data_IF_893606686097
#
_entry.id   IF_893606686097
#
_cell.length_a   1.000
_cell.length_b   1.000
_cell.length_c   1.000
_cell.angle_alpha   90.00
_cell.angle_beta   90.00
_cell.angle_gamma   90.00
#
_symmetry.space_group_name_H-M   'P 1'
#
loop_
_entity.id
_entity.type
_entity.pdbx_description
1 polymer ?
#
# COMPACT_ATOMS: atom_id res chain seq x y z
N UNK A 1 -11.98 -17.25 -12.11
CA UNK A 1 -11.43 -15.95 -11.33
C UNK A 1 -11.43 -16.57 -10.12
N UNK A 2 -10.47 -16.89 -9.15
CA UNK A 2 -9.66 -16.53 -8.04
C UNK A 2 -10.81 -16.23 -7.20
N UNK A 3 -11.22 -16.41 -5.97
CA UNK A 3 -11.77 -15.56 -5.14
C UNK A 3 -11.59 -14.87 -4.20
N UNK A 4 -11.81 -14.30 -3.26
CA UNK A 4 -10.81 -12.73 -2.77
C UNK A 4 -10.00 -13.31 -1.73
N UNK A 5 -10.46 -15.33 -1.20
CA UNK A 5 -9.61 -15.79 -0.28
C UNK A 5 -8.50 -16.60 -0.76
N UNK A 6 -8.44 -16.94 -1.83
CA UNK A 6 -7.70 -17.33 -3.21
C UNK A 6 -6.25 -16.56 -3.35
N UNK A 7 -6.82 -15.38 -4.01
CA UNK A 7 -6.07 -14.12 -4.29
C UNK A 7 -4.97 -13.82 -3.12
N UNK A 8 -6.17 -14.07 -1.85
CA UNK A 8 -4.80 -13.15 -0.73
C UNK A 8 -4.30 -14.61 -0.11
N UNK A 9 -4.24 -15.75 -0.39
CA UNK A 9 -3.17 -16.90 -0.30
C UNK A 9 -2.35 -17.02 -1.62
N UNK A 10 -2.75 -16.72 -2.24
CA UNK A 10 -1.45 -17.21 -3.55
C UNK A 10 -0.64 -15.63 -3.41
N UNK A 11 -0.83 -14.36 -3.02
CA UNK A 11 -0.16 -13.56 -2.72
C UNK A 11 0.52 -13.49 -1.58
N UNK A 12 -0.19 -14.50 -0.56
CA UNK A 12 0.93 -14.74 0.77
C UNK A 12 1.85 -16.21 0.36
N UNK A 13 1.81 -16.81 -0.28
CA UNK A 13 2.82 -17.66 -0.80
C UNK A 13 3.83 -17.11 -1.83
N UNK A 14 3.36 -16.46 -2.93
CA UNK A 14 4.47 -15.57 -3.69
C UNK A 14 5.25 -14.89 -2.81
N UNK A 15 4.83 -14.11 -1.90
CA UNK A 15 5.13 -13.02 -0.85
C UNK A 15 6.37 -14.00 0.31
N UNK A 16 5.52 -15.41 1.01
CA UNK A 16 6.58 -16.28 1.28
C UNK A 16 7.85 -17.16 1.01
N UNK A 17 7.58 -17.26 -0.65
CA UNK A 17 8.44 -17.71 -1.41
C UNK A 17 9.79 -16.71 -2.25
N UNK A 18 8.95 -15.56 -1.70
CA UNK A 18 10.16 -14.29 -2.26
C UNK A 18 11.99 -14.52 -1.98
N UNK A 19 12.20 -13.81 -2.59
CA UNK A 19 13.80 -13.66 -2.60
C UNK A 19 14.20 -12.66 -1.59
N UNK A 20 14.85 -13.06 -0.16
CA UNK A 20 14.93 -11.60 0.94
C UNK A 20 16.53 -12.29 0.86
N UNK A 21 17.83 -11.54 0.34
CA UNK A 21 19.47 -11.66 0.15
C UNK A 21 20.11 -10.99 1.35
N UNK A 22 18.73 -10.47 2.35
CA UNK A 22 19.63 -10.31 3.47
C UNK A 22 18.36 -10.58 4.64
N UNK A 23 18.01 -11.66 4.18
CA UNK A 23 16.70 -12.48 5.55
C UNK A 23 15.63 -11.85 5.30
N UNK A 24 14.80 -12.57 5.88
CA UNK A 24 13.27 -11.90 5.92
C UNK A 24 13.09 -11.33 7.57
N UNK A 25 12.38 -10.04 7.03
CA UNK A 25 12.48 -9.15 8.69
C UNK A 25 11.50 -7.91 8.27
N UNK A 26 10.93 -7.96 9.56
CA UNK A 26 10.13 -6.32 9.47
C UNK A 26 10.77 -5.55 8.26
N UNK A 27 12.28 -5.50 8.55
CA UNK A 27 12.72 -4.42 7.39
C UNK A 27 12.91 -4.24 6.15
N UNK A 28 13.10 -5.84 5.90
CA UNK A 28 12.95 -6.50 4.30
C UNK A 28 11.90 -6.99 4.08
N UNK A 29 10.66 -6.93 4.65
CA UNK A 29 8.89 -7.43 4.09
C UNK A 29 8.84 -6.59 3.21
N UNK A 30 9.26 -5.29 2.98
CA UNK A 30 8.76 -4.90 1.93
C UNK A 30 8.84 -5.06 0.27
N UNK A 31 10.27 -6.18 0.12
CA UNK A 31 11.08 -6.73 -0.99
C UNK A 31 9.92 -7.44 -1.44
N UNK A 32 9.51 -7.99 -0.90
CA UNK A 32 8.33 -10.06 -0.70
C UNK A 32 7.00 -9.04 -1.57
N UNK A 33 6.68 -7.85 -0.81
CA UNK A 33 5.55 -7.22 -1.68
C UNK A 33 5.90 -6.51 -2.47
N UNK A 34 6.83 -6.45 -2.95
CA UNK A 34 7.68 -5.43 -4.68
C UNK A 34 7.51 -6.72 -5.35
N UNK A 35 8.33 -8.08 -4.95
CA UNK A 35 8.09 -8.82 -5.52
C UNK A 35 6.85 -9.49 -5.63
N UNK A 36 5.69 -9.70 -4.81
CA UNK A 36 4.59 -10.23 -5.34
C UNK A 36 3.78 -8.77 -6.35
N UNK A 37 3.76 -7.46 -5.79
CA UNK A 37 2.38 -7.15 -6.53
C UNK A 37 2.99 -5.82 -7.28
N UNK A 38 4.43 -4.51 -7.15
CA UNK A 38 4.70 -4.18 -7.95
C UNK A 38 5.39 -4.74 -9.69
N UNK A 39 4.52 -4.37 -10.41
CA UNK A 39 4.06 -4.13 -11.79
C UNK A 39 5.39 -3.14 -13.16
N UNK A 40 5.76 -3.59 -14.01
CA UNK A 40 6.39 -2.74 -15.01
C UNK A 40 5.53 -2.25 -15.89
N UNK A 41 5.51 -0.29 -16.06
CA UNK A 41 4.59 -0.59 -17.55
C UNK A 41 5.60 -0.82 -18.23
N UNK A 42 5.35 -1.33 -19.99
CA UNK A 42 5.48 -0.70 -21.35
C UNK A 42 5.93 0.58 -21.70
N UNK A 43 7.34 0.59 -21.69
CA UNK A 43 7.36 2.47 -21.84
C UNK A 43 7.95 2.93 -23.68
N UNK A 44 8.75 2.20 -24.27
CA UNK A 44 9.43 2.05 -25.36
C UNK A 44 9.58 3.16 -25.59
N UNK A 45 9.92 4.23 -24.95
CA UNK A 45 10.24 5.84 -25.09
C UNK A 45 11.78 6.13 -24.69
N UNK A 46 11.71 7.04 -25.52
CA UNK A 46 13.43 7.70 -25.41
C UNK A 46 14.25 7.03 -24.21
N UNK A 47 15.08 5.78 -24.80
CA UNK A 47 15.96 4.94 -23.81
C UNK A 47 15.46 3.95 -22.75
N UNK A 48 14.22 3.92 -22.66
CA UNK A 48 13.65 2.91 -21.71
C UNK A 48 12.51 1.72 -22.69
N UNK A 49 12.29 0.65 -22.48
CA UNK A 49 11.65 -0.66 -22.81
C UNK A 49 10.52 -0.51 -21.87
N UNK A 50 11.22 -0.79 -20.56
CA UNK A 50 9.83 -1.19 -19.50
C UNK A 50 10.41 -0.08 -18.06
N UNK A 51 9.28 0.43 -17.52
CA UNK A 51 9.99 1.10 -15.69
C UNK A 51 8.96 0.60 -14.89
N UNK A 52 9.54 0.14 -14.22
CA UNK A 52 8.05 0.00 -12.66
C UNK A 52 7.07 0.81 -12.38
N UNK A 53 6.12 0.57 -12.39
CA UNK A 53 5.18 1.77 -12.01
C UNK A 53 5.01 2.03 -10.76
N UNK A 54 5.54 3.00 -10.42
CA UNK A 54 5.39 3.61 -9.65
C UNK A 54 4.44 5.43 -9.11
N UNK A 55 4.29 5.52 -10.69
CA UNK A 55 3.19 6.45 -11.38
C UNK A 55 2.26 6.53 -11.77
N UNK A 56 1.39 7.00 -11.87
CA UNK A 56 0.31 6.61 -13.47
C UNK A 56 1.47 6.82 -14.67
N UNK A 57 0.72 5.44 -15.34
CA UNK A 57 1.39 5.51 -16.28
C UNK A 57 1.43 6.95 -17.37
N UNK A 58 1.11 7.70 -17.78
CA UNK A 58 0.95 8.89 -18.52
C UNK A 58 1.85 9.79 -18.20
N UNK A 59 2.53 9.64 -17.22
CA UNK A 59 3.59 10.39 -16.62
C UNK A 59 5.04 9.78 -16.51
N UNK A 60 4.98 8.49 -17.60
CA UNK A 60 6.00 7.20 -17.89
C UNK A 60 6.04 7.43 -18.74
N UNK A 61 4.84 7.50 -19.78
CA UNK A 61 4.72 7.53 -21.25
C UNK A 61 3.79 8.49 -21.93
N UNK A 62 4.45 9.22 -23.38
CA UNK A 62 3.75 10.17 -23.61
C UNK A 62 2.02 9.53 -24.02
N UNK A 63 1.06 10.19 -23.35
CA UNK A 63 -0.37 10.02 -23.67
C UNK A 63 -1.32 10.61 -25.10
N UNK A 64 -0.28 11.46 -25.90
CA UNK A 64 -0.68 12.28 -27.15
C UNK A 64 0.24 12.56 -27.93
N UNK A 65 -0.15 13.04 -29.33
CA UNK A 65 0.71 13.25 -30.43
C UNK A 65 1.52 14.74 -30.04
N UNK A 66 1.06 15.35 -29.19
CA UNK A 66 1.49 16.70 -28.85
C UNK A 66 2.65 15.86 -27.77
N UNK A 67 2.49 15.75 -26.75
CA UNK A 67 3.73 14.95 -25.88
C UNK A 67 4.54 14.48 -26.59
N UNK A 68 4.26 13.53 -27.75
CA UNK A 68 5.61 12.55 -28.12
C UNK A 68 6.41 13.44 -28.95
N UNK A 69 5.85 14.77 -29.42
CA UNK A 69 6.49 15.75 -29.88
C UNK A 69 7.56 16.24 -29.23
N UNK A 70 7.55 16.70 -27.76
CA UNK A 70 8.01 17.05 -27.30
C UNK A 70 8.87 16.57 -26.10
N UNK A 71 8.52 15.27 -25.87
CA UNK A 71 9.36 14.14 -24.72
C UNK A 71 10.59 13.81 -26.05
N UNK A 72 11.66 14.42 -26.14
CA UNK A 72 12.34 14.11 -26.88
C UNK A 72 14.03 13.51 -25.79
N UNK A 73 13.31 14.05 -24.29
CA UNK A 73 14.48 13.51 -23.50
C UNK A 73 13.90 12.68 -22.32
N UNK A 74 14.08 11.82 -21.26
CA UNK A 74 13.63 11.33 -20.34
C UNK A 74 13.13 12.24 -19.03
N UNK A 75 11.97 12.46 -19.00
CA UNK A 75 11.03 13.44 -18.12
C UNK A 75 11.44 12.51 -16.42
N UNK A 76 11.32 13.90 -15.89
CA UNK A 76 11.60 13.51 -14.25
C UNK A 76 11.24 11.93 -13.76
N UNK A 77 10.12 11.81 -13.81
CA UNK A 77 9.13 10.65 -13.79
C UNK A 77 9.88 9.12 -13.98
N UNK A 78 10.19 9.32 -15.44
CA UNK A 78 10.78 8.21 -16.04
C UNK A 78 12.40 7.46 -15.45
N UNK A 79 13.39 9.07 -15.12
CA UNK A 79 14.22 8.79 -13.86
C UNK A 79 14.43 8.19 -13.03
N UNK A 80 12.87 8.90 -12.06
CA UNK A 80 13.03 8.16 -10.74
C UNK A 80 12.14 6.76 -10.47
N UNK A 81 11.89 6.52 -11.61
CA UNK A 81 11.27 4.96 -11.87
C UNK A 81 12.27 4.17 -12.30
N UNK A 82 13.56 4.39 -12.85
CA UNK A 82 14.70 3.81 -13.16
C UNK A 82 15.54 4.03 -11.90
N UNK A 83 15.89 5.13 -11.41
CA UNK A 83 16.26 5.09 -9.68
C UNK A 83 15.64 3.91 -8.80
N UNK A 84 14.62 3.73 -8.88
CA UNK A 84 13.82 2.80 -7.87
C UNK A 84 14.21 1.38 -8.92
N UNK A 85 14.04 0.94 -9.85
CA UNK A 85 14.79 0.33 -10.56
C UNK A 85 16.07 -0.63 -10.25
N UNK A 86 16.91 0.27 -10.03
CA UNK A 86 18.17 0.47 -9.88
C UNK A 86 18.76 -0.28 -8.45
N UNK A 87 17.51 1.05 -7.33
CA UNK A 87 17.78 0.49 -6.00
C UNK A 87 17.01 -1.15 -6.21
N UNK A 88 15.90 -1.42 -6.48
CA UNK A 88 15.47 -3.00 -6.50
C UNK A 88 16.29 -4.01 -7.60
N UNK A 89 17.36 -3.81 -7.87
CA UNK A 89 18.03 -4.54 -8.27
C UNK A 89 19.33 -4.86 -7.55
N UNK A 90 19.56 -4.10 -6.52
CA UNK A 90 20.68 -3.91 -5.39
C UNK A 90 20.05 -4.55 -4.49
N UNK A 91 18.89 -4.58 -4.10
CA UNK A 91 18.37 -5.38 -3.09
C UNK A 91 17.62 -6.52 -3.57
N UNK A 92 17.62 -7.03 -4.40
CA UNK A 92 17.67 -7.93 -4.88
C UNK A 92 19.24 -8.92 -5.45
N UNK A 93 20.00 -8.06 -5.34
CA UNK A 93 21.68 -8.83 -6.24
C UNK A 93 21.67 -8.92 -7.10
N UNK A 94 21.07 -8.47 -8.30
CA UNK A 94 20.58 -8.74 -9.40
C UNK A 94 21.06 -7.83 -10.64
N UNK A 95 20.91 -8.29 -11.82
CA UNK A 95 21.15 -6.92 -13.08
C UNK A 95 20.11 -6.03 -12.52
N UNK A 96 20.02 -4.75 -12.77
CA UNK A 96 19.29 -3.69 -13.61
C UNK A 96 18.16 -4.23 -14.15
N UNK A 97 18.38 -4.70 -15.66
CA UNK A 97 17.33 -5.44 -16.22
C UNK A 97 16.82 -7.00 -16.03
N UNK A 98 17.18 -7.45 -15.22
CA UNK A 98 16.54 -8.80 -14.55
C UNK A 98 15.65 -8.49 -13.42
N UNK A 99 15.25 -7.45 -12.81
CA UNK A 99 14.21 -7.14 -11.59
C UNK A 99 12.70 -7.07 -12.38
N UNK A 100 12.50 -7.01 -13.40
CA UNK A 100 11.05 -6.76 -13.85
C UNK A 100 10.77 -8.33 -14.15
N UNK A 101 11.37 -9.57 -14.40
CA UNK A 101 11.60 -10.76 -14.02
C UNK A 101 10.78 -11.46 -13.00
N UNK A 102 11.92 -10.59 -11.87
CA UNK A 102 11.49 -10.69 -10.52
C UNK A 102 10.21 -10.51 -9.49
N UNK A 103 9.38 -9.39 -9.87
CA UNK A 103 8.68 -8.23 -9.95
C UNK A 103 6.98 -9.06 -10.24
N UNK A 104 6.21 -8.38 -9.62
CA UNK A 104 4.66 -8.97 -10.53
C UNK A 104 4.41 -10.83 -10.31
N UNK A 105 4.42 -11.04 -9.21
CA UNK A 105 4.74 -12.53 -9.37
C UNK A 105 3.48 -13.16 -9.45
N UNK A 106 2.43 -12.33 -8.54
CA UNK A 106 1.06 -12.70 -8.65
C UNK A 106 0.36 -12.57 -9.73
N UNK A 107 0.76 -11.38 -10.62
CA UNK A 107 -0.61 -11.45 -11.82
C UNK A 107 0.41 -12.31 -12.82
N UNK A 108 1.57 -12.72 -12.77
CA UNK A 108 2.45 -13.54 -14.01
C UNK A 108 1.41 -15.05 -13.91
N UNK A 109 0.72 -15.52 -12.32
CA UNK A 109 0.74 -16.94 -12.26
C UNK A 109 -0.63 -16.98 -13.35
N UNK A 110 -1.06 -18.10 -13.60
CA UNK A 110 -2.19 -18.76 -14.70
C UNK A 110 -3.39 -18.47 -14.09
N UNK A 111 -3.97 -18.47 -13.45
CA UNK A 111 -5.01 -17.98 -12.62
C UNK A 111 -5.29 -16.51 -12.16
N UNK A 112 -4.46 -15.83 -12.79
CA UNK A 112 -4.52 -14.23 -13.32
C UNK A 112 -4.46 -13.87 -14.09
N UNK A 113 -4.48 -14.31 -15.05
CA UNK A 113 -4.59 -14.02 -16.61
C UNK A 113 -5.68 -13.41 -16.78
N UNK A 114 -5.53 -12.36 -17.93
CA UNK A 114 -6.86 -11.40 -18.13
C UNK A 114 -7.80 -10.67 -16.68
N UNK A 115 -7.49 -10.87 -15.52
CA UNK A 115 -8.13 -10.50 -14.56
C UNK A 115 -7.52 -8.52 -14.54
N UNK A 116 -8.35 -7.98 -13.90
CA UNK A 116 -8.23 -6.91 -13.49
C UNK A 116 -7.77 -6.36 -12.00
N UNK A 117 -6.10 -5.75 -12.80
CA UNK A 117 -5.13 -6.03 -11.47
C UNK A 117 -5.29 -4.97 -11.11
N UNK A 118 -6.18 -3.55 -10.86
CA UNK A 118 -6.56 -2.89 -9.59
C UNK A 118 -7.34 -3.80 -8.21
N UNK A 119 -8.24 -4.50 -8.90
CA UNK A 119 -8.88 -5.08 -8.11
C UNK A 119 -8.03 -6.48 -7.11
N UNK A 120 -7.21 -6.57 -7.97
CA UNK A 120 -6.31 -8.08 -7.58
C UNK A 120 -5.38 -7.30 -6.62
N UNK A 121 -4.59 -6.27 -6.85
CA UNK A 121 -3.60 -5.53 -5.82
C UNK A 121 -4.59 -5.05 -4.61
N UNK A 122 -5.45 -4.50 -4.88
CA UNK A 122 -6.11 -4.00 -3.51
C UNK A 122 -6.49 -4.90 -2.91
N UNK A 123 -6.93 -6.21 -3.40
CA UNK A 123 -7.14 -7.45 -2.32
C UNK A 123 -6.07 -7.96 -1.53
N UNK A 124 -5.21 -8.08 -2.54
CA UNK A 124 -3.72 -8.63 -2.22
C UNK A 124 -3.37 -8.42 -1.13
N UNK A 125 -3.19 -6.59 -1.23
CA UNK A 125 -2.18 -6.28 -0.73
C UNK A 125 -2.90 -5.72 0.82
N UNK A 126 -4.06 -5.63 0.98
CA UNK A 126 -4.62 -5.80 1.99
C UNK A 126 -4.38 -6.76 3.23
N UNK A 127 -4.51 -8.57 2.14
CA UNK A 127 -4.08 -9.65 2.46
C UNK A 127 -2.48 -9.65 3.27
N UNK A 128 -1.52 -9.02 2.57
CA UNK A 128 -0.07 -8.83 2.71
C UNK A 128 -0.18 -7.90 4.15
N UNK A 129 -0.78 -7.04 4.36
CA UNK A 129 -0.85 -6.50 5.28
C UNK A 129 -0.82 -6.91 6.59
N UNK A 130 -2.17 -7.73 6.41
CA UNK A 130 -2.19 -8.91 7.73
C UNK A 130 -1.16 -9.66 8.03
N UNK A 131 -1.30 -9.89 6.90
CA UNK A 131 -0.16 -11.17 7.05
C UNK A 131 1.25 -11.11 8.22
N UNK A 132 1.70 -9.49 7.43
CA UNK A 132 2.59 -8.57 8.18
C UNK A 132 2.64 -8.52 9.09
N UNK A 133 1.58 -8.30 9.78
CA UNK A 133 1.52 -7.39 10.84
C UNK A 133 1.20 -8.61 11.73
N UNK A 134 0.50 -9.92 11.75
CA UNK A 134 0.27 -11.40 12.30
C UNK A 134 1.73 -11.33 12.62
N UNK A 135 2.58 -11.67 11.27
CA UNK A 135 4.33 -11.99 11.24
C UNK A 135 5.40 -11.59 12.13
N UNK A 136 5.46 -10.27 12.34
CA UNK A 136 6.47 -9.34 12.57
C UNK A 136 5.56 -8.15 13.93
N UNK A 137 4.34 -8.21 14.25
CA UNK A 137 3.66 -7.22 14.91
C UNK A 137 3.60 -8.00 15.99
N UNK A 138 3.29 -7.03 17.25
CA UNK A 138 2.85 -7.30 18.54
C UNK A 138 1.53 -8.68 18.72
N UNK A 139 2.09 -9.39 19.05
CA UNK A 139 1.18 -11.16 19.66
C UNK A 139 0.27 -10.44 20.59
N UNK A 140 0.08 -9.25 20.83
CA UNK A 140 -0.79 -8.97 21.72
C UNK A 140 -2.24 -8.47 21.15
N UNK A 141 -1.65 -8.45 19.95
CA UNK A 141 -3.06 -7.37 18.56
C UNK A 141 -3.21 -8.75 18.14
N UNK A 142 -4.50 -8.92 17.33
CA UNK A 142 -5.20 -9.48 16.65
C UNK A 142 -5.60 -8.74 15.37
N UNK A 143 -5.21 -9.04 14.20
CA UNK A 143 -5.30 -8.52 12.74
C UNK A 143 -6.32 -9.02 12.07
N UNK A 144 -7.51 -8.94 11.94
CA UNK A 144 -8.85 -9.23 10.82
C UNK A 144 -8.85 -8.55 9.22
N UNK A 145 -9.37 -9.15 8.58
CA UNK A 145 -9.67 -8.37 6.99
C UNK A 145 -10.78 -8.01 6.83
N UNK A 146 -11.73 -7.05 6.10
CA UNK A 146 -12.94 -7.14 5.27
C UNK A 146 -13.41 -7.24 6.20
N UNK A 147 -13.67 -6.89 7.53
CA UNK A 147 -14.77 -6.79 8.72
C UNK A 147 -15.90 -5.95 8.16
N UNK A 148 -17.09 -6.79 8.16
CA UNK A 148 -18.10 -5.77 8.13
C UNK A 148 -18.19 -4.55 9.31
N UNK A 149 -18.23 -3.34 9.05
CA UNK A 149 -17.96 -2.04 9.69
C UNK A 149 -19.13 -1.70 10.60
N UNK A 150 -20.36 -2.62 9.71
CA UNK A 150 -21.54 -2.51 11.01
C UNK A 150 -21.32 -3.40 11.94
N UNK A 151 -21.37 -4.55 12.23
CA UNK A 151 -20.57 -5.84 12.95
C UNK A 151 -19.77 -4.99 13.86
N UNK A 152 -19.28 -4.48 13.80
CA UNK A 152 -18.19 -3.49 14.66
C UNK A 152 -18.57 -2.55 15.24
N UNK A 153 -19.45 -1.05 14.59
CA UNK A 153 -19.83 -0.44 15.12
C UNK A 153 -21.00 0.01 14.37
N UNK A 154 -22.55 -1.05 15.36
CA UNK A 154 -23.77 -0.81 14.82
C UNK A 154 -24.04 0.56 15.00
N UNK A 155 -24.91 0.80 13.89
CA UNK A 155 -25.82 2.06 13.33
C UNK A 155 -24.52 3.16 12.44
N UNK A 156 -23.60 2.89 12.17
CA UNK A 156 -22.57 4.05 11.75
C UNK A 156 -23.39 3.95 10.06
N UNK A 157 -23.41 5.70 10.14
CA UNK A 157 -23.61 5.55 8.39
C UNK A 157 -22.31 6.48 7.77
N UNK A 158 -22.21 6.46 6.77
CA UNK A 158 -21.14 6.89 5.57
C UNK A 158 -21.84 7.74 4.47
N UNK A 159 -20.98 9.41 4.79
CA UNK A 159 -21.41 9.99 3.86
C UNK A 159 -21.59 9.42 1.80
N UNK A 160 -22.48 9.21 1.32
CA UNK A 160 -22.10 9.01 -0.17
C UNK A 160 -21.63 8.07 -0.49
N UNK A 161 -21.35 6.63 0.05
CA UNK A 161 -21.42 5.37 -0.29
C UNK A 161 -21.67 3.85 0.71
N UNK A 162 -21.65 3.40 0.07
CA UNK A 162 -21.94 1.52 -0.30
C UNK A 162 -22.60 1.35 1.06
N UNK A 163 -24.09 1.23 1.25
CA UNK A 163 -24.80 0.50 2.61
C UNK A 163 -23.89 -0.54 2.97
N UNK A 164 -23.04 -1.21 2.58
CA UNK A 164 -22.20 -2.70 3.39
C UNK A 164 -20.58 -2.02 3.59
N UNK A 165 -20.22 -1.01 4.17
CA UNK A 165 -18.57 -0.56 4.97
C UNK A 165 -18.04 -1.79 4.87
N UNK A 166 -16.56 -1.61 4.58
CA UNK A 166 -15.83 -3.33 4.99
C UNK A 166 -14.95 -2.30 5.69
N UNK A 167 -13.71 -2.82 6.45
CA UNK A 167 -12.77 -2.48 7.26
C UNK A 167 -11.72 -3.17 6.59
N UNK A 168 -10.95 -2.82 5.77
CA UNK A 168 -9.74 -3.31 5.19
C UNK A 168 -9.23 -4.27 5.57
N UNK A 169 -7.93 -3.61 7.22
CA UNK A 169 -8.17 -4.13 8.19
C UNK A 169 -8.15 -3.59 9.76
N UNK A 170 -8.58 -4.64 10.54
CA UNK A 170 -8.94 -4.21 11.87
C UNK A 170 -8.39 -4.59 12.85
N UNK A 171 -7.18 -3.92 13.44
CA UNK A 171 -6.39 -4.39 14.80
C UNK A 171 -7.63 -4.57 16.26
N UNK A 172 -7.19 -5.23 17.08
CA UNK A 172 -8.16 -5.39 18.31
C UNK A 172 -6.86 -6.22 18.81
N UNK A 173 -7.29 -5.38 20.87
CA UNK A 173 -6.69 -5.79 22.00
C UNK A 173 -7.14 -6.48 22.47
N UNK A 174 -7.61 -7.82 22.82
CA UNK A 174 -8.39 -8.43 23.91
C UNK A 174 -10.07 -8.79 23.72
N UNK A 175 -10.05 -8.30 22.33
CA UNK A 175 -11.40 -8.10 21.46
C UNK A 175 -11.53 -6.66 21.55
N UNK A 176 -11.23 -5.81 21.55
CA UNK A 176 -11.59 -4.16 21.54
C UNK A 176 -10.31 -3.85 20.28
N UNK A 177 -11.56 -3.22 19.50
CA UNK A 177 -10.79 -2.58 18.26
C UNK A 177 -9.70 -1.37 19.02
N UNK A 178 -8.67 -1.49 18.24
CA UNK A 178 -7.78 -0.53 18.84
C UNK A 178 -7.50 0.32 17.44
N UNK A 179 -7.32 -0.24 16.44
CA UNK A 179 -7.20 0.51 15.38
C UNK A 179 -7.74 0.10 14.11
N UNK A 180 -8.01 1.17 13.00
CA UNK A 180 -8.58 1.12 11.28
C UNK A 180 -7.24 0.90 10.73
N UNK A 181 -7.08 0.09 9.69
CA UNK A 181 -5.94 0.25 8.77
C UNK A 181 -6.07 0.20 7.36
N UNK A 182 -6.81 1.36 6.87
CA UNK A 182 -6.90 1.64 4.97
C UNK A 182 -5.82 1.11 4.69
N UNK A 183 -5.61 0.64 3.87
CA UNK A 183 -4.20 -0.61 3.26
C UNK A 183 -4.88 -0.64 1.69
N UNK A 184 -3.99 0.55 0.99
CA UNK A 184 -4.77 0.83 -0.55
C UNK A 184 -3.44 0.98 -1.06
N UNK A 185 -3.18 0.17 -1.92
CA UNK A 185 -2.08 -0.35 -3.23
C UNK A 185 -1.00 1.40 -3.79
N UNK A 186 -2.03 1.88 -4.44
CA UNK A 186 -2.16 3.43 -4.51
C UNK A 186 -3.39 4.21 -4.20
N UNK A 187 -3.05 5.91 -4.34
CA UNK A 187 -4.40 6.78 -3.72
C UNK A 187 -5.12 6.76 -4.98
N UNK A 188 -6.17 6.96 -5.31
CA UNK A 188 -6.40 8.24 -6.73
C UNK A 188 -7.45 9.27 -5.90
N UNK A 189 -7.52 10.17 -6.42
CA UNK A 189 -8.23 11.63 -5.83
C UNK A 189 -9.79 10.93 -5.16
N UNK A 190 -10.59 10.31 -5.91
CA UNK A 190 -11.86 10.03 -5.12
C UNK A 190 -11.88 8.93 -4.28
N UNK A 191 -10.31 8.27 -4.02
CA UNK A 191 -10.61 7.62 -2.95
C UNK A 191 -9.69 7.90 -1.68
N UNK A 192 -9.17 8.93 -1.97
CA UNK A 192 -8.85 10.01 -0.71
C UNK A 192 -9.41 10.48 -0.04
N UNK A 193 -10.43 11.25 -0.42
CA UNK A 193 -11.76 11.54 -0.01
C UNK A 193 -12.93 10.50 0.86
N UNK A 194 -12.21 9.37 0.50
CA UNK A 194 -13.29 7.91 1.59
C UNK A 194 -12.49 8.10 2.69
N UNK A 195 -11.28 7.91 2.71
CA UNK A 195 -10.31 7.59 3.97
C UNK A 195 -10.42 9.00 5.12
N UNK A 196 -10.54 10.62 4.37
CA UNK A 196 -11.12 11.38 5.08
C UNK A 196 -12.34 11.44 5.38
N UNK A 197 -13.64 10.80 4.60
CA UNK A 197 -14.51 10.70 5.15
C UNK A 197 -14.87 9.72 6.50
N UNK A 198 -14.14 8.70 6.05
CA UNK A 198 -14.64 7.46 7.31
C UNK A 198 -13.93 7.41 8.23
N UNK A 199 -12.57 8.13 8.64
CA UNK A 199 -12.07 8.29 9.76
C UNK A 199 -12.85 8.64 11.05
N UNK A 200 -13.27 10.02 10.48
CA UNK A 200 -14.05 10.47 11.73
C UNK A 200 -15.25 9.99 12.55
N UNK A 201 -15.92 9.21 10.95
CA UNK A 201 -17.17 8.56 11.48
C UNK A 201 -16.34 7.03 12.28
N UNK A 202 -15.15 6.83 12.01
CA UNK A 202 -15.06 5.44 12.75
C UNK A 202 -14.50 5.85 14.28
N UNK A 203 -13.81 7.01 14.30
CA UNK A 203 -13.23 7.71 15.42
C UNK A 203 -14.55 7.96 16.35
N UNK A 204 -15.78 8.62 15.86
CA UNK A 204 -16.72 9.13 16.83
C UNK A 204 -17.69 7.65 17.25
N UNK A 205 -17.53 6.95 15.97
CA UNK A 205 -18.75 5.66 16.50
C UNK A 205 -17.62 4.84 17.46
N UNK A 206 -16.47 4.48 17.46
CA UNK A 206 -15.95 4.16 18.68
C UNK A 206 -15.76 4.85 20.20
N UNK A 207 -15.94 6.09 20.19
CA UNK A 207 -16.27 7.04 21.27
C UNK A 207 -17.59 6.64 22.00
N UNK A 208 -18.12 6.21 21.47
CA UNK A 208 -19.77 6.08 21.60
C UNK A 208 -19.79 4.93 22.18
N UNK A 209 -19.34 3.93 21.46
CA UNK A 209 -19.64 2.56 21.86
C UNK A 209 -18.12 1.94 22.96
N UNK A 210 -17.42 2.39 22.86
CA UNK A 210 -16.55 1.61 23.46
C UNK A 210 -15.42 2.67 24.40
N UNK A 211 -15.80 3.50 24.86
CA UNK A 211 -15.14 4.72 25.77
C UNK A 211 -15.39 4.30 26.89
N UNK A 212 -16.51 3.43 27.53
CA UNK A 212 -16.07 2.98 28.91
C UNK A 212 -15.60 1.97 29.15
N UNK A 213 -15.52 1.18 28.01
CA UNK A 213 -14.43 -0.17 28.38
C UNK A 213 -13.04 0.16 28.30
N UNK A 214 -12.21 1.43 27.58
CA UNK A 214 -11.33 1.27 27.23
C UNK A 214 -11.11 2.70 26.92
N UNK A 215 -10.03 3.49 28.19
CA UNK A 215 -9.78 4.90 28.47
C UNK A 215 -8.55 4.71 27.23
N UNK A 216 -8.41 5.18 25.73
CA UNK A 216 -7.68 5.15 24.70
C UNK A 216 -8.20 5.87 23.44
N UNK A 217 -7.20 6.44 22.79
CA UNK A 217 -8.14 6.70 21.59
C UNK A 217 -7.64 6.07 20.12
N UNK A 218 -8.94 5.53 19.72
CA UNK A 218 -8.66 4.79 18.40
C UNK A 218 -8.25 5.25 17.37
N UNK A 219 -7.03 4.76 16.81
CA UNK A 219 -6.07 4.87 15.99
C UNK A 219 -6.77 4.73 14.80
N UNK A 220 -6.32 5.67 13.33
CA UNK A 220 -6.84 4.94 12.02
C UNK A 220 -5.60 5.28 11.10
N UNK A 221 -5.43 4.12 10.53
CA UNK A 221 -3.68 4.30 9.78
C UNK A 221 -4.32 4.62 8.46
N UNK A 222 -3.24 4.51 7.75
CA UNK A 222 -3.34 3.99 6.22
C UNK A 222 -2.14 3.85 5.81
N UNK A 223 -1.73 2.60 5.05
CA UNK A 223 -0.80 1.77 4.31
C UNK A 223 -0.81 1.94 2.99
N UNK A 224 0.48 2.33 2.25
CA UNK A 224 -0.07 2.60 0.88
C UNK A 224 2.07 2.53 -0.45
N UNK A 225 1.93 2.41 -1.26
CA UNK A 225 2.77 2.00 -2.04
C UNK A 225 2.43 3.45 -3.17
N UNK A 226 1.75 4.35 -2.79
CA UNK A 226 1.84 5.66 -3.92
C UNK A 226 3.06 6.86 -3.73
N UNK A 227 3.07 6.76 -4.88
CA UNK A 227 4.57 7.63 -4.53
C UNK A 227 4.17 9.31 -4.96
N UNK A 228 2.91 9.68 -5.54
CA UNK A 228 2.57 10.62 -5.92
C UNK A 228 2.15 11.53 -4.51
N UNK A 229 3.35 12.70 -4.64
CA UNK A 229 3.72 13.69 -3.23
C UNK A 229 2.52 14.61 -3.60
N UNK A 230 1.75 14.57 -4.10
CA UNK A 230 0.48 15.80 -4.36
C UNK A 230 -0.72 15.15 -3.49
N UNK A 231 -0.47 13.69 -3.60
CA UNK A 231 -1.58 12.51 -3.03
C UNK A 231 -1.25 12.03 -1.74
N UNK A 232 0.38 11.57 -1.83
CA UNK A 232 0.64 11.24 0.07
C UNK A 232 0.38 13.04 0.94
N UNK A 233 0.73 13.65 0.39
CA UNK A 233 0.70 15.29 0.95
C UNK A 233 -0.65 15.25 1.34
N UNK A 234 -1.70 15.11 0.91
CA UNK A 234 -3.18 15.45 1.25
C UNK A 234 -3.63 14.50 2.55
N UNK A 235 -3.17 12.88 2.18
CA UNK A 235 -3.47 12.22 3.06
C UNK A 235 -2.73 12.25 4.46
N UNK A 236 -1.29 13.06 4.89
CA UNK A 236 -0.45 13.42 5.84
C UNK A 236 -1.16 14.83 6.13
N UNK A 237 -1.88 15.32 5.40
CA UNK A 237 -2.67 16.80 5.94
C UNK A 237 -3.81 16.61 6.69
N UNK A 238 -4.37 15.24 6.70
CA UNK A 238 -5.69 14.92 7.39
C UNK A 238 -5.15 14.95 8.63
N UNK A 239 -5.83 15.66 9.66
CA UNK A 239 -5.93 15.32 11.24
C UNK A 239 -6.31 14.59 11.62
N UNK A 240 -7.18 13.58 11.23
CA UNK A 240 -7.87 12.67 11.54
C UNK A 240 -6.89 11.48 11.34
N UNK A 241 -6.24 11.32 10.32
CA UNK A 241 -5.40 10.27 10.18
C UNK A 241 -3.92 10.05 10.94
N UNK A 242 -3.94 9.23 11.98
CA UNK A 242 -3.18 9.45 12.90
C UNK A 242 -1.29 9.27 12.48
N UNK A 243 -1.20 8.64 11.19
CA UNK A 243 -0.25 8.15 10.45
C UNK A 243 -0.26 7.55 8.66
N UNK A 244 0.23 8.20 8.42
CA UNK A 244 -0.10 7.55 6.72
C UNK A 244 1.78 6.47 6.97
N UNK A 245 1.79 5.41 6.64
CA UNK A 245 2.92 4.62 6.51
C UNK A 245 2.83 3.79 4.57
N UNK A 246 3.94 4.36 4.09
CA UNK A 246 4.28 3.69 2.98
C UNK A 246 5.38 2.04 3.25
N UNK A 247 4.91 1.46 1.86
CA UNK A 247 5.15 0.17 1.88
C UNK A 247 7.39 0.17 1.97
N UNK A 248 7.51 1.09 1.55
CA UNK A 248 9.34 1.33 1.38
C UNK A 248 9.45 3.24 1.72
N UNK A 249 9.51 3.36 2.87
CA UNK A 249 9.70 5.08 2.53
C UNK A 249 10.94 5.14 1.82
N UNK A 250 12.24 4.67 2.22
CA UNK A 250 13.27 4.80 1.29
C UNK A 250 13.04 5.14 -0.49
N UNK A 251 12.73 4.15 -0.48
CA UNK A 251 12.37 4.51 -2.28
C UNK A 251 11.46 5.77 -2.39
N UNK A 252 10.57 6.02 -1.71
CA UNK A 252 10.26 7.85 -2.34
C UNK A 252 10.95 9.22 -1.62
N UNK A 253 11.16 8.67 -0.80
CA UNK A 253 11.77 9.82 0.01
C UNK A 253 13.47 9.65 -0.61
N UNK A 254 14.20 9.19 -0.51
CA UNK A 254 15.06 9.12 -0.33
C UNK A 254 15.29 8.71 -1.88
N UNK A 255 15.41 8.00 -2.76
CA UNK A 255 15.76 7.61 -3.96
C UNK A 255 14.71 8.16 -5.05
N UNK A 256 13.64 8.62 -4.61
CA UNK A 256 13.11 9.35 -5.60
C UNK A 256 13.48 10.98 -5.20
N UNK A 257 14.19 11.52 -4.47
CA UNK A 257 14.19 12.64 -3.68
C UNK A 257 12.94 13.50 -3.63
N UNK A 258 12.15 12.98 -2.34
CA UNK A 258 10.84 13.62 -2.25
C UNK A 258 10.40 14.04 -1.29
N UNK A 259 11.48 13.89 -0.45
CA UNK A 259 12.36 14.72 1.13
C UNK A 259 11.03 15.17 1.78
N UNK A 260 10.84 16.48 1.23
CA UNK A 260 10.29 17.71 1.84
C UNK A 260 8.69 17.54 2.44
N UNK A 261 8.14 17.41 1.86
CA UNK A 261 6.47 17.59 2.39
C UNK A 261 6.23 15.76 2.83
N UNK A 262 6.92 15.11 2.97
CA UNK A 262 6.71 13.45 3.09
C UNK A 262 7.87 12.94 3.88
N UNK A 263 8.16 13.99 4.87
CA UNK A 263 9.20 13.67 5.83
C UNK A 263 8.86 12.72 7.23
N UNK A 264 7.32 13.09 7.37
CA UNK A 264 6.69 12.93 7.88
C UNK A 264 5.98 11.34 7.62
N UNK A 265 5.83 10.47 6.55
CA UNK A 265 6.00 9.35 6.25
C UNK A 265 6.39 8.50 7.36
N UNK A 266 5.64 7.45 7.62
CA UNK A 266 6.01 6.25 8.09
C UNK A 266 6.70 5.28 7.57
N UNK A 267 7.91 4.96 7.85
CA UNK A 267 8.01 3.35 6.96
C UNK A 267 7.67 2.73 7.98
N UNK A 268 7.36 1.41 6.49
CA UNK A 268 6.28 0.14 7.21
C UNK A 268 6.73 -0.60 8.43
N UNK A 269 7.94 -0.99 8.27
CA UNK A 269 8.86 -1.39 9.89
C UNK A 269 8.62 -0.70 10.55
N UNK A 270 8.89 0.80 10.67
CA UNK A 270 8.52 1.62 11.65
C UNK A 270 6.91 1.22 12.44
N UNK A 271 6.09 1.54 11.57
CA UNK A 271 4.31 0.87 11.72
C UNK A 271 4.46 -0.77 12.65
N UNK A 272 5.10 -1.50 11.55
CA UNK A 272 5.18 -2.77 12.80
C UNK A 272 5.50 -2.50 13.89
N UNK A 273 6.40 -1.97 13.95
CA UNK A 273 7.25 -1.82 15.81
C UNK A 273 6.20 -1.01 16.78
N UNK A 274 5.54 0.13 16.01
CA UNK A 274 4.78 0.81 16.60
C UNK A 274 3.37 0.11 17.00
N UNK A 275 3.03 -1.49 17.05
CA UNK A 275 2.29 -2.18 17.28
C UNK A 275 2.26 -2.71 18.76
N UNK A 276 3.74 -2.93 19.04
CA UNK A 276 3.61 -2.85 20.25
C UNK A 276 3.73 -1.79 21.56
N UNK A 277 3.00 -1.02 21.41
CA UNK A 277 2.95 0.50 22.62
C UNK A 277 0.96 0.16 21.84
N UNK A 278 0.23 -0.77 21.07
CA UNK A 278 -1.49 -0.86 20.85
C UNK A 278 -1.81 -1.01 22.17
#
# INVERSE_FOLDING_TARGET
MPTREKTIADAIQVFESADYPAGQSAATAWLGIYQTLLWYEPINWVGFTQLPHIIDADKLRPNSPAKKRTWTRPVVWQRRAQLVNDYLAEHLRCSSDAVSAKVDLLMKQPDFEGMQRQNTLGIAFAGLVRHMLNKFGSGAVSYEIEVDAGSIFPGITFPGRSGTPRIDVLAKTGNIPRAIISAKWSLRHDRLNDITNECPVYKAAYERIYRQVRRGHFLFFVITNEYDPARLSKALGDTCVDAVAHVNKPAVVDVCGLNGRLAQLMDFAEFINATALW
#
